data_IF_044669992798
#
_entry.id   IF_044669992798
#
_cell.length_a   1.000
_cell.length_b   1.000
_cell.length_c   1.000
_cell.angle_alpha   90.00
_cell.angle_beta   90.00
_cell.angle_gamma   90.00
#
_symmetry.space_group_name_H-M   'P 1'
#
loop_
_entity.id
_entity.type
_entity.pdbx_description
1 polymer ?
#
# COMPACT_ATOMS: atom_id res chain seq x y z
N UNK A 1 -12.91 24.03 1.29
CA UNK A 1 -12.17 22.81 1.65
C UNK A 1 -12.86 22.03 0.04
N UNK A 2 -11.00 21.83 -0.28
CA UNK A 2 -11.71 21.06 -1.63
C UNK A 2 -11.29 19.65 -0.91
N UNK A 3 -12.02 18.65 -0.37
CA UNK A 3 -11.55 17.56 -0.17
C UNK A 3 -11.89 17.03 -2.08
N UNK A 4 -10.02 16.95 -2.27
CA UNK A 4 -9.74 16.04 -3.44
C UNK A 4 -10.18 14.36 -3.28
N UNK A 5 -10.93 14.23 -3.77
CA UNK A 5 -11.89 12.76 -3.96
C UNK A 5 -10.36 12.10 -4.78
N UNK A 6 -9.50 11.30 -3.65
CA UNK A 6 -8.33 10.45 -4.28
C UNK A 6 -9.32 9.49 -5.84
N UNK A 7 -8.25 9.68 -6.81
CA UNK A 7 -9.13 8.92 -7.85
C UNK A 7 -7.59 7.70 -7.99
N UNK A 8 -8.32 6.24 -8.64
CA UNK A 8 -7.28 5.41 -9.04
C UNK A 8 -6.46 5.87 -9.93
N UNK A 9 -5.55 6.18 -10.48
CA UNK A 9 -4.49 6.82 -11.49
C UNK A 9 -4.13 5.39 -12.54
N UNK A 10 -3.58 5.84 -13.30
CA UNK A 10 -3.03 4.58 -14.05
C UNK A 10 -1.75 3.79 -13.87
N UNK A 11 -0.96 4.57 -13.42
CA UNK A 11 0.21 4.01 -12.33
C UNK A 11 -0.22 3.24 -11.14
N UNK A 12 -1.33 3.55 -10.53
CA UNK A 12 -1.72 2.96 -9.19
C UNK A 12 -1.34 0.88 -9.27
N UNK A 13 -0.32 0.42 -8.57
CA UNK A 13 -1.10 -1.37 -8.57
C UNK A 13 -2.28 -1.39 -8.13
N UNK A 14 -3.77 -2.21 -8.75
CA UNK A 14 -4.50 -2.17 -8.54
C UNK A 14 -4.52 -3.92 -8.15
N UNK A 15 -5.78 -3.93 -7.22
CA UNK A 15 -5.95 -5.76 -6.79
C UNK A 15 -7.47 -5.33 -6.85
N UNK A 16 -7.94 -6.56 -7.87
CA UNK A 16 -9.56 -6.68 -7.89
C UNK A 16 -9.93 -7.76 -6.90
N UNK A 17 -11.15 -7.62 -6.55
CA UNK A 17 -11.91 -8.26 -5.41
C UNK A 17 -11.44 -10.07 -5.63
N UNK A 18 -10.79 -10.23 -7.02
CA UNK A 18 -10.62 -11.87 -7.27
C UNK A 18 -9.01 -12.10 -6.55
N UNK A 19 -8.31 -10.80 -6.76
CA UNK A 19 -6.95 -11.06 -6.07
C UNK A 19 -6.11 -11.08 -7.17
N UNK A 20 -6.39 -9.98 -8.20
CA UNK A 20 -5.76 -10.29 -9.61
C UNK A 20 -5.16 -8.54 -9.78
N UNK A 21 -3.77 -9.02 -9.88
CA UNK A 21 -2.73 -7.52 -9.62
C UNK A 21 -2.48 -6.97 -10.96
N UNK A 22 -2.99 -6.32 -11.01
CA UNK A 22 -2.64 -4.89 -12.20
C UNK A 22 -1.34 -3.88 -12.04
N UNK A 23 -0.46 -3.36 -13.13
CA UNK A 23 0.57 -2.31 -13.00
C UNK A 23 1.55 -3.33 -11.56
N UNK A 24 2.03 -4.43 -11.89
CA UNK A 24 2.78 -5.13 -10.81
C UNK A 24 4.00 -4.59 -10.54
N UNK A 25 4.54 -4.11 -11.98
CA UNK A 25 6.05 -3.73 -12.46
C UNK A 25 6.01 -2.59 -11.65
N UNK A 26 5.21 -1.69 -10.97
CA UNK A 26 5.21 -0.27 -10.19
C UNK A 26 5.65 -0.50 -8.82
N UNK A 27 5.22 -1.89 -8.46
CA UNK A 27 5.60 -2.24 -6.81
C UNK A 27 7.07 -2.90 -7.16
N UNK A 28 7.51 -3.79 -7.81
CA UNK A 28 8.58 -4.22 -8.13
C UNK A 28 9.73 -3.20 -8.75
N UNK A 29 9.25 -2.54 -9.55
CA UNK A 29 10.15 -1.05 -9.09
C UNK A 29 10.50 -0.32 -8.21
N UNK A 30 9.11 -0.27 -6.97
CA UNK A 30 9.39 0.55 -6.20
C UNK A 30 10.43 -0.54 -5.15
N UNK A 31 10.33 -1.83 -4.78
CA UNK A 31 11.36 -2.60 -4.34
C UNK A 31 12.67 -2.07 -4.66
N UNK A 32 12.86 -2.55 -6.33
CA UNK A 32 14.38 -2.16 -6.64
C UNK A 32 14.58 -0.60 -6.17
N UNK A 33 13.63 0.04 -5.92
CA UNK A 33 14.34 1.69 -5.82
C UNK A 33 14.84 1.50 -3.87
N UNK A 34 13.77 0.78 -3.34
CA UNK A 34 14.33 0.59 -2.26
C UNK A 34 15.38 0.33 -1.41
N UNK A 35 15.77 -0.93 -2.72
CA UNK A 35 16.89 -1.91 -1.98
C UNK A 35 18.97 -0.93 -2.61
N UNK A 36 18.27 -0.02 -3.80
CA UNK A 36 19.13 1.40 -3.99
C UNK A 36 19.11 2.49 -3.80
N UNK A 37 18.55 2.67 -1.85
CA UNK A 37 18.32 3.33 -1.36
C UNK A 37 18.08 5.07 -2.37
N UNK A 38 16.96 4.72 -3.45
CA UNK A 38 16.24 5.96 -4.46
C UNK A 38 15.20 5.92 -3.91
N UNK A 39 15.09 7.32 -3.33
CA UNK A 39 13.46 7.85 -3.45
C UNK A 39 12.50 7.42 -4.10
N UNK A 40 11.42 6.85 -3.90
CA UNK A 40 10.05 6.20 -5.04
C UNK A 40 8.84 6.40 -3.62
N UNK A 41 7.91 6.10 -4.70
CA UNK A 41 6.75 6.40 -4.47
C UNK A 41 5.92 5.04 -4.85
N UNK A 42 5.10 4.20 -4.42
CA UNK A 42 4.25 3.19 -4.97
C UNK A 42 2.73 3.50 -4.41
N UNK A 43 1.64 3.28 -5.07
CA UNK A 43 0.42 3.43 -4.58
C UNK A 43 -0.82 2.33 -5.02
N UNK A 44 -0.81 1.50 -4.40
CA UNK A 44 -1.34 -0.11 -4.30
C UNK A 44 -3.28 0.97 -3.61
N UNK A 45 -4.39 0.19 -4.94
CA UNK A 45 -5.45 0.23 -4.26
C UNK A 45 -6.11 -1.40 -4.65
N UNK A 46 -6.73 -1.44 -3.09
CA UNK A 46 -7.50 -2.18 -2.54
C UNK A 46 -8.83 -1.81 -3.26
N UNK A 47 -10.30 -2.89 -3.04
CA UNK A 47 -12.06 -2.48 -3.36
C UNK A 47 -11.84 -3.07 -1.66
N UNK A 48 -13.19 -2.45 -1.28
CA UNK A 48 -13.94 -3.42 0.10
C UNK A 48 -15.07 -4.35 -1.14
N UNK A 49 -15.86 -5.34 -0.52
CA UNK A 49 -16.64 -5.60 -1.13
C UNK A 49 -18.08 -5.02 -1.95
N UNK A 50 -18.32 -4.22 -1.47
CA UNK A 50 -19.07 -2.94 -1.99
C UNK A 50 -17.94 -2.55 -3.72
N UNK A 51 -17.54 -2.42 -3.04
CA UNK A 51 -16.32 -2.02 -4.51
C UNK A 51 -15.82 -0.64 -4.17
N UNK A 52 -15.63 0.37 -3.07
CA UNK A 52 -15.10 1.20 -2.48
C UNK A 52 -13.23 1.51 -2.47
N UNK A 53 -12.66 2.12 -3.08
CA UNK A 53 -11.38 1.92 -2.90
C UNK A 53 -11.07 2.25 -1.89
N UNK A 54 -9.94 1.74 -1.06
CA UNK A 54 -8.74 1.59 -0.03
C UNK A 54 -7.41 1.94 -0.83
N UNK A 55 -6.93 3.32 -0.33
CA UNK A 55 -5.95 3.47 -1.02
C UNK A 55 -4.24 3.49 -0.12
N UNK A 56 -3.38 2.62 -0.37
CA UNK A 56 -2.03 2.08 0.50
C UNK A 56 -0.98 2.95 -0.09
N UNK A 57 -0.49 3.92 0.22
CA UNK A 57 0.64 4.72 -0.41
C UNK A 57 2.15 4.44 0.33
N UNK A 58 3.20 3.78 -0.33
CA UNK A 58 4.20 3.60 0.85
C UNK A 58 5.15 4.85 -0.24
N UNK A 59 5.74 5.61 0.51
CA UNK A 59 6.34 6.60 0.18
C UNK A 59 7.76 6.64 0.60
N UNK A 60 9.09 5.90 0.22
CA UNK A 60 10.18 5.71 0.42
C UNK A 60 11.46 6.82 0.34
N UNK A 61 12.05 7.26 1.17
CA UNK A 61 12.31 8.83 1.14
C UNK A 61 13.84 8.82 0.92
N UNK A 62 14.94 7.28 0.93
CA UNK A 62 15.51 7.34 0.86
C UNK A 62 16.64 6.19 2.08
N UNK A 63 15.85 6.82 3.46
CA UNK A 63 16.05 6.20 4.34
C UNK A 63 15.03 5.33 5.52
N UNK A 64 13.27 5.87 5.46
CA UNK A 64 12.90 4.96 6.23
C UNK A 64 11.18 5.13 4.77
N UNK A 65 10.36 4.40 5.40
CA UNK A 65 9.33 4.60 4.95
C UNK A 65 7.88 4.91 5.20
N UNK A 66 7.31 6.21 4.70
CA UNK A 66 5.67 6.47 5.05
C UNK A 66 5.01 5.84 4.69
N UNK A 67 3.90 5.24 5.33
CA UNK A 67 2.74 4.03 5.08
C UNK A 67 1.71 4.84 5.51
N UNK A 68 0.92 5.23 3.99
CA UNK A 68 -0.23 6.23 4.54
C UNK A 68 -1.87 4.86 3.81
N UNK A 69 -3.12 5.14 4.88
CA UNK A 69 -3.35 4.03 4.75
C UNK A 69 -4.92 5.28 4.70
N UNK A 70 -5.72 5.12 3.40
CA UNK A 70 -6.81 6.19 2.93
C UNK A 70 -8.26 5.47 2.85
N UNK A 71 -8.67 5.56 3.57
CA UNK A 71 -10.38 4.56 2.99
C UNK A 71 -11.50 5.81 3.13
N UNK A 72 -10.94 6.89 2.84
CA UNK A 72 -11.85 8.31 3.37
C UNK A 72 -13.17 7.84 1.78
N UNK A 73 -13.12 7.31 1.01
CA UNK A 73 -13.95 6.49 0.02
C UNK A 73 -14.50 5.71 0.12
N UNK A 74 -14.33 4.38 1.45
CA UNK A 74 -15.69 3.66 1.94
C UNK A 74 -16.72 4.24 2.64
N UNK A 75 -17.58 4.44 1.75
CA UNK A 75 -19.00 4.27 2.31
C UNK A 75 -19.39 4.13 3.94
N UNK A 76 -18.60 2.99 3.88
CA UNK A 76 -18.92 2.05 4.94
C UNK A 76 -17.91 1.91 6.31
N UNK A 77 -17.15 2.23 5.78
CA UNK A 77 -15.91 2.57 7.36
C UNK A 77 -15.91 3.07 8.21
N UNK A 78 -17.22 3.78 8.73
CA UNK A 78 -17.73 3.52 10.23
C UNK A 78 -16.49 4.77 10.87
N UNK A 79 -16.38 5.16 12.27
CA UNK A 79 -16.16 5.95 12.85
C UNK A 79 -14.22 5.75 12.21
N UNK A 80 -13.94 4.57 11.79
CA UNK A 80 -12.42 4.61 11.20
C UNK A 80 -12.32 5.37 10.02
N UNK A 81 -13.19 5.91 9.25
CA UNK A 81 -12.92 6.85 8.07
C UNK A 81 -12.18 7.55 7.90
N UNK A 82 -11.07 7.97 7.13
CA UNK A 82 -10.26 8.70 6.55
C UNK A 82 -8.57 8.13 6.47
N UNK A 83 -7.36 9.03 6.53
CA UNK A 83 -6.40 8.74 6.75
C UNK A 83 -5.62 8.08 7.56
N UNK A 84 -4.85 7.60 7.96
CA UNK A 84 -4.07 7.04 8.93
C UNK A 84 -2.51 6.86 8.31
N UNK A 85 -1.67 6.84 9.23
CA UNK A 85 -0.10 6.94 8.88
C UNK A 85 0.75 6.67 9.86
N UNK A 86 1.88 5.97 9.59
CA UNK A 86 3.18 5.89 10.64
C UNK A 86 4.18 5.62 9.42
N UNK A 87 5.44 6.12 9.78
CA UNK A 87 7.08 5.93 9.57
C UNK A 87 7.67 4.22 9.88
N UNK A 88 8.13 3.31 8.72
CA UNK A 88 8.81 2.32 9.36
C UNK A 88 10.15 2.22 8.78
N UNK A 89 11.12 1.82 9.02
CA UNK A 89 12.32 1.77 8.69
C UNK A 89 12.43 0.36 7.73
N UNK A 90 11.72 -0.27 7.35
CA UNK A 90 12.21 -1.60 6.32
C UNK A 90 10.78 -2.09 6.14
N UNK A 91 10.96 -2.79 4.42
CA UNK A 91 9.86 -3.23 3.37
C UNK A 91 10.58 -4.75 3.38
N UNK A 92 10.22 -5.63 4.49
CA UNK A 92 10.14 -6.73 4.34
C UNK A 92 9.87 -7.88 3.49
N UNK A 93 10.59 -9.09 2.97
CA UNK A 93 9.57 -10.15 2.28
C UNK A 93 9.67 -11.65 2.90
N UNK A 94 8.58 -12.16 2.15
CA UNK A 94 8.96 -13.65 3.32
C UNK A 94 8.28 -14.68 2.19
N UNK A 95 8.51 -15.43 1.66
CA UNK A 95 8.12 -17.00 0.85
C UNK A 95 7.18 -17.77 1.61
N UNK A 96 6.35 -17.87 0.51
CA UNK A 96 5.15 -18.34 1.39
C UNK A 96 4.51 -19.72 0.45
N UNK A 97 4.02 -20.62 0.24
CA UNK A 97 3.33 -21.57 -0.01
C UNK A 97 2.88 -21.10 -1.26
N UNK A 98 2.58 -20.25 -0.95
CA UNK A 98 1.18 -19.50 -1.89
C UNK A 98 1.61 -18.01 -2.89
N UNK A 99 2.91 -17.38 -3.02
CA UNK A 99 3.30 -16.64 -3.17
C UNK A 99 4.68 -15.89 -2.61
N UNK A 100 5.22 -15.11 -2.82
CA UNK A 100 5.54 -13.25 -1.39
C UNK A 100 4.86 -12.71 -1.01
N UNK A 101 4.76 -12.52 0.52
CA UNK A 101 4.55 -11.89 1.09
C UNK A 101 5.46 -10.70 2.03
N UNK A 102 5.10 -9.28 1.74
CA UNK A 102 5.66 -8.28 1.77
C UNK A 102 5.04 -7.37 3.12
N UNK A 103 5.81 -7.01 3.92
CA UNK A 103 5.42 -6.66 5.42
C UNK A 103 6.12 -5.17 5.81
N UNK A 104 5.77 -4.33 6.92
CA UNK A 104 6.77 -3.16 7.03
C UNK A 104 6.91 -3.97 8.43
N UNK A 105 8.37 -3.46 8.92
CA UNK A 105 8.77 -3.50 10.38
C UNK A 105 9.47 -2.90 10.56
N UNK A 106 9.83 -2.57 11.98
CA UNK A 106 10.20 -1.54 12.82
C UNK A 106 9.29 -0.13 12.66
N UNK A 107 8.34 -0.04 12.84
CA UNK A 107 7.09 0.54 12.57
C UNK A 107 7.34 1.67 13.83
N UNK A 108 6.95 2.86 14.13
CA UNK A 108 6.93 4.44 14.87
C UNK A 108 5.25 4.19 15.78
N UNK A 109 4.50 3.28 15.02
CA UNK A 109 3.31 2.95 15.08
C UNK A 109 2.86 1.25 14.55
N UNK A 110 2.21 0.50 16.32
CA UNK A 110 1.68 -0.71 15.77
C UNK A 110 0.47 -0.93 14.02
N UNK A 111 0.02 0.23 13.63
CA UNK A 111 -0.78 0.55 12.68
C UNK A 111 0.46 0.05 11.46
N UNK A 112 1.72 0.31 11.64
CA UNK A 112 2.27 -0.39 10.24
C UNK A 112 2.37 -1.58 10.12
N UNK A 113 2.10 -2.55 11.06
CA UNK A 113 1.78 -3.72 11.04
C UNK A 113 0.62 -4.81 10.28
N UNK A 114 -0.21 -3.28 9.97
CA UNK A 114 -1.22 -3.56 8.80
C UNK A 114 -1.21 -3.60 7.57
N UNK A 115 0.09 -3.18 7.15
CA UNK A 115 0.39 -3.29 5.85
C UNK A 115 0.59 -5.17 5.63
N UNK A 116 -0.03 -5.94 4.83
CA UNK A 116 0.51 -6.48 4.15
C UNK A 116 0.51 -6.59 1.98
N UNK A 117 1.56 -7.12 1.78
CA UNK A 117 1.08 -7.42 0.29
C UNK A 117 1.21 -8.78 -0.13
N UNK A 118 0.93 -9.00 -0.92
CA UNK A 118 1.05 -10.86 -1.26
C UNK A 118 0.96 -10.71 -3.10
N UNK A 119 2.06 -10.84 -3.49
CA UNK A 119 2.31 -10.92 -5.15
C UNK A 119 2.32 -12.89 -4.95
N UNK A 120 0.97 -13.46 -5.67
CA UNK A 120 0.47 -14.68 -6.09
C UNK A 120 1.72 -15.34 -6.86
N UNK A 121 1.77 -16.96 -6.55
CA UNK A 121 3.14 -17.68 -7.54
C UNK A 121 2.10 -17.66 -8.81
#
# INVERSE_FOLDING_TARGET
MLIACQQVREGDVTVNQGGEISNLNEFNNFIENVENEDKDTVRIVRYTTEGDPIFLTLEYNGEDIKYTYDNSQDEYAGSDKGEKSTTCANLESSNTEDGIEYHLSDCSSDFGNYFNFKIPK
#
